data_IF_794085896698
#
_entry.id   IF_794085896698
#
_cell.length_a   1.000
_cell.length_b   1.000
_cell.length_c   1.000
_cell.angle_alpha   90.00
_cell.angle_beta   90.00
_cell.angle_gamma   90.00
#
_symmetry.space_group_name_H-M   'P 1'
#
loop_
_entity.id
_entity.type
_entity.pdbx_description
1 polymer ?
#
# COMPACT_ATOMS: atom_id res chain seq x y z
N UNK A 1 -21.90 6.56 19.08
CA UNK A 1 -21.30 6.70 17.94
C UNK A 1 -19.64 7.43 17.99
N UNK A 2 -19.36 7.32 17.12
CA UNK A 2 -18.14 8.66 17.35
C UNK A 2 -18.15 9.93 16.48
N UNK A 3 -17.76 10.82 17.14
CA UNK A 3 -17.77 12.11 15.84
C UNK A 3 -16.53 12.59 15.49
N UNK A 4 -16.28 13.00 14.58
CA UNK A 4 -14.79 13.47 14.14
C UNK A 4 -14.88 15.08 13.80
N UNK A 5 -14.03 15.85 14.00
CA UNK A 5 -14.06 17.11 13.83
C UNK A 5 -12.91 17.72 13.45
N UNK A 6 -12.78 18.35 12.69
CA UNK A 6 -10.98 19.40 11.84
C UNK A 6 -11.57 20.62 12.26
N UNK A 7 -10.42 21.11 13.03
CA UNK A 7 -10.45 22.20 13.99
C UNK A 7 -10.21 23.27 13.21
N UNK A 8 -10.24 24.78 13.06
CA UNK A 8 -9.57 25.59 13.12
C UNK A 8 -8.67 25.84 12.56
N UNK A 9 -7.70 25.58 13.65
CA UNK A 9 -5.93 25.64 13.81
C UNK A 9 -5.90 24.33 13.04
N UNK A 10 -6.68 23.66 12.92
CA UNK A 10 -6.14 22.32 11.64
C UNK A 10 -6.07 23.22 10.38
N UNK A 11 -7.01 23.75 9.77
CA UNK A 11 -7.76 24.26 8.78
C UNK A 11 -6.20 25.30 8.29
N UNK A 12 -6.48 26.34 9.23
CA UNK A 12 -5.42 27.33 9.21
C UNK A 12 -3.61 26.81 9.22
N UNK A 13 -3.46 25.68 10.25
CA UNK A 13 -2.25 24.98 9.50
C UNK A 13 -2.06 24.57 8.35
N UNK A 14 -3.40 23.58 7.75
CA UNK A 14 -3.11 23.43 6.53
C UNK A 14 -2.57 24.90 5.26
N UNK A 15 -3.55 26.07 5.36
CA UNK A 15 -3.10 26.95 4.62
C UNK A 15 -1.85 27.37 4.99
N UNK A 16 -1.18 27.22 5.82
CA UNK A 16 0.14 28.21 6.17
C UNK A 16 1.25 27.03 5.45
N UNK A 17 0.97 25.87 5.67
CA UNK A 17 1.66 24.59 4.53
C UNK A 17 1.59 24.79 3.29
N UNK A 18 0.52 24.96 2.80
CA UNK A 18 0.35 25.29 1.69
C UNK A 18 1.22 26.39 1.26
N UNK A 19 1.25 27.73 1.84
CA UNK A 19 1.13 28.65 1.71
C UNK A 19 3.22 28.59 1.41
N UNK A 20 3.52 27.58 2.07
CA UNK A 20 5.04 27.39 2.62
C UNK A 20 5.75 27.96 3.21
N UNK A 21 4.43 28.77 4.18
CA UNK A 21 4.67 29.54 5.33
C UNK A 21 4.88 28.71 6.43
N UNK A 22 4.73 27.08 6.96
CA UNK A 22 5.14 25.80 7.73
C UNK A 22 5.77 25.07 7.14
N UNK A 23 6.17 23.76 7.38
CA UNK A 23 6.40 22.42 6.95
C UNK A 23 5.43 21.53 7.52
N UNK A 24 5.29 20.50 6.38
CA UNK A 24 4.04 19.39 6.78
C UNK A 24 5.10 18.27 7.61
N UNK A 25 4.51 18.74 9.05
CA UNK A 25 4.81 17.29 10.02
C UNK A 25 3.62 17.81 10.77
N UNK A 26 2.79 16.58 10.55
CA UNK A 26 1.84 16.10 11.54
C UNK A 26 2.49 14.56 11.95
N UNK A 27 2.82 14.68 13.37
CA UNK A 27 3.59 13.96 14.26
C UNK A 27 3.29 12.83 14.83
N UNK A 28 1.91 13.10 16.21
CA UNK A 28 1.58 11.98 16.76
C UNK A 28 -0.13 12.14 16.93
N UNK A 29 -0.28 10.90 17.74
CA UNK A 29 -2.02 11.00 18.48
C UNK A 29 -1.93 11.80 19.77
N UNK A 30 -3.00 11.99 20.23
CA UNK A 30 -2.93 12.00 21.81
C UNK A 30 -3.90 11.84 22.21
N UNK A 31 -4.25 11.07 23.36
CA UNK A 31 -5.16 10.37 24.10
C UNK A 31 -5.92 10.95 25.31
N UNK A 32 -7.51 11.29 25.44
CA UNK A 32 -7.68 11.41 26.68
C UNK A 32 -8.73 11.22 27.03
N UNK A 33 -8.83 10.99 28.45
CA UNK A 33 -10.27 10.85 29.10
C UNK A 33 -11.07 12.03 29.81
N UNK A 34 -11.95 12.64 29.18
CA UNK A 34 -12.81 13.67 29.46
C UNK A 34 -14.01 13.49 30.51
N UNK A 35 -14.24 13.68 31.92
CA UNK A 35 -15.10 12.70 32.60
C UNK A 35 -16.27 13.84 32.21
N UNK A 36 -17.57 12.61 31.88
CA UNK A 36 -18.81 13.29 31.55
C UNK A 36 -19.10 13.91 30.24
N UNK A 37 -18.06 13.58 29.35
CA UNK A 37 -18.10 13.81 27.73
C UNK A 37 -18.92 13.29 27.37
N UNK A 38 -20.09 13.52 26.50
CA UNK A 38 -21.31 13.42 25.92
C UNK A 38 -20.65 12.85 24.42
N UNK A 39 -21.15 11.35 24.04
CA UNK A 39 -20.13 11.07 23.16
C UNK A 39 -20.93 11.12 21.33
N UNK A 40 -22.14 12.13 21.88
CA UNK A 40 -23.51 12.28 20.65
C UNK A 40 -23.16 13.82 20.68
N UNK A 41 -22.56 15.04 21.42
CA UNK A 41 -22.27 15.81 21.57
C UNK A 41 -21.73 16.97 20.36
N UNK A 42 -21.91 17.91 19.95
CA UNK A 42 -20.96 17.95 18.47
C UNK A 42 -19.81 19.05 19.10
N UNK A 43 -18.60 18.68 18.21
CA UNK A 43 -17.16 18.75 18.71
C UNK A 43 -17.16 20.64 18.50
N UNK A 44 -16.80 21.15 19.54
CA UNK A 44 -16.17 22.67 18.89
C UNK A 44 -15.09 23.03 18.17
N UNK A 45 -15.32 23.46 17.07
CA UNK A 45 -14.28 23.53 15.90
C UNK A 45 -13.16 24.03 16.52
N UNK A 46 -13.48 25.14 17.43
CA UNK A 46 -11.93 26.00 18.19
C UNK A 46 -11.66 25.41 19.97
N UNK A 47 -12.02 23.85 19.73
CA UNK A 47 -11.29 23.09 20.66
C UNK A 47 -9.63 23.05 20.77
N UNK A 48 -9.37 23.09 22.11
CA UNK A 48 -7.60 22.99 22.41
C UNK A 48 -7.48 21.34 22.46
N UNK A 49 -6.08 20.97 22.81
CA UNK A 49 -5.35 20.01 23.06
C UNK A 49 -5.91 19.88 24.80
N UNK A 50 -6.77 18.56 25.57
CA UNK A 50 -6.77 18.92 26.72
C UNK A 50 -6.21 18.14 27.49
N UNK A 51 -5.65 18.78 29.02
CA UNK A 51 -4.62 18.94 29.82
C UNK A 51 -4.35 17.63 30.27
N UNK A 52 -5.64 16.25 30.65
CA UNK A 52 -5.13 15.33 30.51
C UNK A 52 -5.31 14.32 29.62
N UNK A 53 -3.70 14.52 29.11
CA UNK A 53 -3.47 13.21 27.95
C UNK A 53 -3.06 12.09 28.97
N UNK A 54 -3.24 11.04 28.43
CA UNK A 54 -3.39 9.77 29.17
C UNK A 54 -2.39 9.03 28.70
N UNK A 55 -2.21 8.98 26.94
CA UNK A 55 -0.92 8.62 26.52
C UNK A 55 -0.96 9.50 24.71
N UNK A 56 0.05 9.05 24.54
CA UNK A 56 0.46 9.69 23.43
C UNK A 56 1.04 8.69 22.59
N UNK A 57 0.71 8.74 21.28
CA UNK A 57 1.15 7.57 19.97
C UNK A 57 1.88 8.08 18.66
N UNK A 58 2.79 7.74 18.25
CA UNK A 58 3.23 8.61 17.24
C UNK A 58 2.57 8.02 15.81
N UNK A 59 2.31 9.25 14.77
CA UNK A 59 1.51 8.48 13.49
C UNK A 59 2.64 7.49 12.76
N UNK A 60 2.02 6.38 12.36
CA UNK A 60 2.55 5.37 11.43
C UNK A 60 2.56 5.88 10.13
N UNK A 61 1.31 6.15 9.63
CA UNK A 61 1.26 6.25 8.22
C UNK A 61 0.33 7.84 8.33
N UNK A 62 0.41 9.05 6.89
CA UNK A 62 -0.13 9.44 6.19
C UNK A 62 -0.56 9.30 5.22
N UNK A 63 -1.56 8.64 4.58
CA UNK A 63 -1.51 8.31 2.84
C UNK A 63 -2.86 8.92 2.66
N UNK A 64 -2.95 9.62 1.18
CA UNK A 64 -3.77 10.00 0.64
C UNK A 64 -4.85 8.69 0.00
N UNK A 65 -6.48 9.16 0.06
CA UNK A 65 -7.55 8.83 0.30
C UNK A 65 -7.94 9.02 -1.53
N UNK A 66 -8.16 10.17 -1.50
CA UNK A 66 -8.37 10.72 -3.11
C UNK A 66 -7.17 12.08 -2.89
N UNK A 67 -7.72 12.79 -4.07
CA UNK A 67 -7.28 13.95 -4.35
C UNK A 67 -7.64 15.37 -3.28
N UNK A 68 -8.72 14.82 -2.54
CA UNK A 68 -9.26 16.02 -1.72
C UNK A 68 -10.00 15.35 -0.11
N UNK A 69 -8.69 14.16 -0.28
CA UNK A 69 -9.27 13.37 1.38
C UNK A 69 -7.58 12.98 1.68
N UNK A 70 -7.41 12.75 2.66
CA UNK A 70 -6.14 12.13 3.35
C UNK A 70 -6.39 11.13 4.33
N UNK A 71 -6.06 10.47 5.10
CA UNK A 71 -6.27 9.39 5.93
C UNK A 71 -4.74 9.44 7.30
N UNK A 72 -4.77 9.55 8.11
CA UNK A 72 -3.52 9.35 9.07
C UNK A 72 -4.17 8.70 10.43
N UNK A 73 -2.84 7.63 10.65
CA UNK A 73 -3.36 6.56 11.06
C UNK A 73 -2.28 6.13 11.81
N UNK A 74 -2.90 5.79 13.21
CA UNK A 74 -1.52 4.65 14.10
C UNK A 74 -2.16 3.61 14.61
N UNK A 75 -1.28 3.10 15.29
CA UNK A 75 -1.33 1.39 15.49
C UNK A 75 -0.64 1.70 17.38
N UNK A 76 -1.53 1.23 18.09
CA UNK A 76 -1.73 1.03 19.26
C UNK A 76 -1.62 -0.70 19.83
N UNK A 77 -0.23 -1.33 19.56
CA UNK A 77 0.42 -2.74 19.84
C UNK A 77 -0.06 -3.05 21.58
N UNK A 78 0.17 -4.57 20.76
CA UNK A 78 -0.35 -5.03 22.96
C UNK A 78 0.58 -5.03 24.01
N UNK A 79 1.51 -4.14 23.85
CA UNK A 79 2.65 -3.65 24.80
C UNK A 79 2.02 -2.58 25.69
N UNK A 80 1.22 -1.61 24.81
CA UNK A 80 0.68 -0.40 25.20
C UNK A 80 -0.57 -0.71 25.79
N UNK A 81 -0.59 0.27 26.47
CA UNK A 81 -1.90 0.04 28.10
C UNK A 81 -1.20 0.05 29.72
N UNK A 82 -1.98 0.16 30.43
CA UNK A 82 -3.46 0.18 30.37
C UNK A 82 -4.35 2.11 30.74
N UNK A 83 -5.29 2.23 30.32
CA UNK A 83 -5.70 3.50 30.47
C UNK A 83 -6.80 3.55 29.72
N UNK A 84 -7.97 4.46 29.65
CA UNK A 84 -8.87 4.44 29.10
C UNK A 84 -8.94 6.12 28.71
N UNK A 85 -9.84 6.30 27.34
CA UNK A 85 -9.90 7.07 27.11
C UNK A 85 -11.43 7.29 26.41
N UNK A 86 -11.45 8.22 25.92
CA UNK A 86 -13.31 8.78 25.16
C UNK A 86 -13.09 9.79 24.31
N UNK A 87 -11.72 10.31 24.21
CA UNK A 87 -11.32 11.65 23.03
C UNK A 87 -9.96 11.45 22.72
N UNK A 88 -9.79 11.60 21.02
CA UNK A 88 -8.23 11.37 20.72
C UNK A 88 -8.04 12.74 19.86
N UNK A 89 -6.64 13.00 19.61
CA UNK A 89 -6.82 14.21 18.91
C UNK A 89 -5.44 13.57 17.91
N UNK A 90 -5.54 14.88 16.55
CA UNK A 90 -4.06 14.67 15.78
C UNK A 90 -3.43 15.46 16.17
N UNK A 91 -1.88 15.69 16.18
CA UNK A 91 -1.52 16.96 16.34
C UNK A 91 -0.26 16.91 15.27
N UNK A 92 -0.49 17.79 14.79
CA UNK A 92 0.73 18.63 14.32
C UNK A 92 2.00 19.57 14.92
N UNK A 93 3.24 19.24 14.77
CA UNK A 93 4.35 19.72 15.72
C UNK A 93 5.08 21.04 14.63
N UNK A 94 4.94 22.17 14.61
CA UNK A 94 5.50 23.32 14.01
C UNK A 94 6.95 23.47 14.38
N UNK A 95 7.53 23.84 13.59
CA UNK A 95 9.71 24.05 13.37
C UNK A 95 9.49 24.97 14.88
N UNK A 96 8.69 25.95 15.81
CA UNK A 96 9.35 26.13 16.70
C UNK A 96 8.79 25.51 18.04
N UNK A 97 8.86 24.09 17.60
CA UNK A 97 8.12 22.83 18.73
C UNK A 97 6.49 23.17 18.90
N UNK A 98 5.46 24.07 18.54
CA UNK A 98 4.55 24.93 18.92
C UNK A 98 3.76 23.61 18.42
N UNK A 99 2.50 23.12 19.38
CA UNK A 99 1.33 22.10 18.93
C UNK A 99 0.41 22.37 18.24
N UNK A 100 -0.08 21.77 17.36
CA UNK A 100 -1.60 22.51 16.75
C UNK A 100 -2.11 21.00 16.54
N UNK A 101 -3.20 21.75 17.03
CA UNK A 101 -4.20 20.52 17.01
C UNK A 101 -4.88 20.33 15.83
N UNK A 102 -4.74 19.34 14.76
CA UNK A 102 -5.77 19.32 13.56
C UNK A 102 -7.21 18.50 13.58
N UNK A 103 -7.25 17.83 14.49
CA UNK A 103 -8.43 17.09 14.46
C UNK A 103 -8.60 16.56 15.32
N UNK A 104 -10.21 16.02 15.92
CA UNK A 104 -10.86 15.43 17.14
C UNK A 104 -11.65 14.69 16.90
N UNK A 105 -11.63 13.34 17.51
CA UNK A 105 -12.40 12.65 17.57
C UNK A 105 -12.56 12.20 19.06
N UNK A 106 -14.30 12.15 19.62
CA UNK A 106 -14.97 12.01 20.47
C UNK A 106 -15.72 10.17 20.45
N UNK A 107 -15.74 9.70 21.52
CA UNK A 107 -16.71 8.06 21.26
C UNK A 107 -17.06 7.75 22.72
N UNK A 108 -17.34 6.88 22.44
CA UNK A 108 -17.62 6.01 23.66
C UNK A 108 -15.97 5.88 24.42
N UNK A 109 -16.49 5.44 26.16
CA UNK A 109 -15.40 4.83 26.85
C UNK A 109 -14.84 3.62 26.45
N UNK A 110 -13.56 4.05 25.83
CA UNK A 110 -12.92 3.21 25.77
C UNK A 110 -11.55 2.39 26.40
N UNK A 111 -11.65 1.10 26.77
CA UNK A 111 -10.38 0.81 27.35
C UNK A 111 -9.05 0.41 26.62
N UNK A 112 -8.07 0.16 26.79
CA UNK A 112 -6.73 0.23 26.06
C UNK A 112 -5.84 -0.86 27.38
N UNK A 113 -6.28 -2.15 27.20
CA UNK A 113 -5.07 -3.39 27.88
C UNK A 113 -3.91 -3.58 27.09
N UNK A 114 -2.65 -3.40 28.29
CA UNK A 114 -1.44 -4.17 27.76
C UNK A 114 -1.42 -5.79 28.46
N UNK A 115 -0.71 -6.21 27.53
CA UNK A 115 -0.30 -7.90 27.74
C UNK A 115 0.12 -8.06 29.22
N UNK A 116 0.38 -8.78 30.34
CA UNK A 116 1.16 -8.97 31.31
C UNK A 116 0.80 -10.15 31.91
N UNK A 117 1.91 -10.84 31.59
CA UNK A 117 2.14 -13.02 31.56
C UNK A 117 1.23 -13.35 30.51
N UNK A 118 0.14 -14.36 31.34
CA UNK A 118 -1.01 -14.89 30.81
C UNK A 118 -2.08 -13.96 29.95
N UNK A 119 -1.91 -12.81 30.73
CA UNK A 119 -3.15 -11.86 30.15
C UNK A 119 -3.22 -11.18 28.96
N UNK A 120 -3.75 -11.45 28.17
CA UNK A 120 -3.51 -11.26 26.66
C UNK A 120 -4.01 -9.61 26.76
N UNK A 121 -3.35 -8.59 26.36
CA UNK A 121 -4.26 -7.42 26.06
C UNK A 121 -4.46 -7.29 24.96
N UNK A 122 -5.43 -5.91 24.91
CA UNK A 122 -5.75 -5.66 23.00
C UNK A 122 -4.87 -4.83 22.10
N UNK A 123 -5.06 -4.81 20.85
CA UNK A 123 -4.48 -3.84 19.59
C UNK A 123 -5.62 -2.62 19.30
N UNK A 124 -5.34 -1.98 19.19
CA UNK A 124 -6.26 -0.61 18.28
C UNK A 124 -5.49 -0.34 17.74
N UNK A 125 -6.26 0.28 16.30
CA UNK A 125 -5.93 0.87 15.48
C UNK A 125 -6.59 1.96 15.08
N UNK A 126 -6.15 3.53 14.84
CA UNK A 126 -7.23 4.79 14.92
C UNK A 126 -6.44 5.10 13.95
N UNK A 127 -7.75 6.03 13.18
CA UNK A 127 -7.60 6.15 11.59
C UNK A 127 -8.42 7.71 11.61
N UNK A 128 -8.02 8.77 11.33
CA UNK A 128 -8.74 10.00 10.83
C UNK A 128 -8.66 10.35 9.40
N UNK A 129 -10.08 10.77 8.90
CA UNK A 129 -9.53 10.79 7.75
C UNK A 129 -10.32 12.67 7.32
N UNK A 130 -9.37 13.35 6.89
CA UNK A 130 -9.34 14.53 6.82
C UNK A 130 -9.94 14.69 5.22
N UNK A 131 -11.04 15.17 4.65
CA UNK A 131 -11.63 15.68 3.56
C UNK A 131 -11.57 17.35 3.76
N UNK A 132 -11.11 17.81 2.29
CA UNK A 132 -10.96 18.92 2.12
C UNK A 132 -10.62 19.01 0.08
N UNK A 133 -10.68 20.07 -0.13
CA UNK A 133 -10.73 20.32 -1.85
C UNK A 133 -9.56 20.73 -1.73
N UNK A 134 -8.33 19.06 -3.13
CA UNK A 134 -7.00 19.45 -3.01
C UNK A 134 -6.61 19.08 -1.94
N UNK A 135 -6.47 18.75 -0.78
CA UNK A 135 -5.80 18.82 0.23
C UNK A 135 -4.98 17.53 0.12
N UNK A 136 -4.29 17.08 -0.70
CA UNK A 136 -3.59 15.98 -0.78
C UNK A 136 -2.58 16.65 -1.71
N UNK A 137 -2.99 17.08 -2.31
CA UNK A 137 -1.51 18.22 -2.85
C UNK A 137 -1.39 18.94 -2.24
N UNK A 138 -2.00 20.20 -1.46
CA UNK A 138 -1.55 20.80 -0.42
C UNK A 138 -0.79 20.71 0.41
N UNK A 139 -1.04 19.53 0.59
CA UNK A 139 -0.19 18.99 1.92
C UNK A 139 1.17 18.11 1.33
N UNK A 140 1.43 17.93 0.01
CA UNK A 140 2.30 17.39 -0.70
C UNK A 140 2.65 16.10 -0.19
N UNK A 141 1.59 15.29 -0.27
CA UNK A 141 1.32 13.77 0.46
C UNK A 141 1.30 13.00 -0.30
N UNK A 142 2.34 12.43 -0.97
CA UNK A 142 2.58 11.45 -1.83
C UNK A 142 2.45 10.41 -1.78
N UNK A 143 1.96 9.06 -2.16
CA UNK A 143 1.13 7.98 -1.96
C UNK A 143 2.24 7.08 -1.14
N UNK A 144 2.17 6.71 0.27
CA UNK A 144 2.72 6.07 1.49
C UNK A 144 0.95 4.72 1.65
N UNK A 145 0.68 3.75 0.84
CA UNK A 145 0.14 2.77 1.25
C UNK A 145 0.58 1.81 2.10
N UNK A 146 0.05 1.90 3.47
CA UNK A 146 0.74 0.62 3.79
C UNK A 146 0.27 -0.67 3.23
N UNK A 147 1.24 -1.48 3.63
CA UNK A 147 1.22 -3.27 2.87
C UNK A 147 -0.19 -3.86 3.59
N UNK A 148 -1.06 -3.52 4.25
CA UNK A 148 -2.12 -4.05 4.60
C UNK A 148 -3.64 -3.36 4.48
N UNK A 149 -3.15 -2.04 4.06
CA UNK A 149 -4.16 -1.07 3.35
C UNK A 149 -4.36 -1.18 1.77
N UNK A 150 -4.13 -2.11 0.98
CA UNK A 150 -4.64 -2.30 -0.09
C UNK A 150 -6.18 -2.80 -0.07
N UNK A 151 -6.91 -1.58 -0.76
CA UNK A 151 -8.20 -1.18 -0.94
C UNK A 151 -8.96 -2.41 -1.49
N UNK A 152 -9.27 -3.39 -1.22
CA UNK A 152 -10.21 -3.33 -2.18
C UNK A 152 -11.22 -2.68 -2.71
N UNK A 153 -10.99 -2.15 -3.87
CA UNK A 153 -11.47 -0.83 -4.74
C UNK A 153 -10.49 -0.53 -5.88
N UNK A 154 -9.20 -1.00 -6.05
CA UNK A 154 -8.59 -0.28 -6.84
C UNK A 154 -9.18 -1.22 -7.90
N UNK A 155 -10.25 -1.88 -7.96
CA UNK A 155 -10.60 -2.76 -9.43
C UNK A 155 -10.61 -1.61 -10.25
N UNK A 156 -9.08 -1.27 -11.37
CA UNK A 156 -9.28 -0.80 -12.15
C UNK A 156 -10.74 -1.75 -13.32
N UNK A 157 -11.00 -0.77 -14.04
CA UNK A 157 -12.26 -1.52 -14.99
C UNK A 157 -12.02 -2.54 -15.49
N UNK A 158 -12.86 -3.22 -16.38
CA UNK A 158 -12.88 -4.08 -17.19
C UNK A 158 -11.66 -4.21 -18.35
N UNK A 159 -11.67 -3.02 -18.78
CA UNK A 159 -11.32 -1.98 -20.10
C UNK A 159 -9.30 -2.05 -19.35
N UNK A 160 -9.90 -1.02 -18.44
CA UNK A 160 -8.31 -0.33 -17.69
C UNK A 160 -7.44 -2.00 -17.27
N UNK A 161 -8.49 -2.94 -17.05
CA UNK A 161 -7.70 -3.64 -16.52
C UNK A 161 -6.78 -5.26 -17.47
N UNK A 162 -7.73 -4.83 -18.70
CA UNK A 162 -7.31 -5.49 -20.41
C UNK A 162 -6.41 -4.92 -20.24
N UNK A 163 -6.47 -3.57 -20.24
CA UNK A 163 -5.47 -2.54 -21.00
C UNK A 163 -4.06 -2.63 -20.42
N UNK A 164 -3.70 -3.23 -18.88
CA UNK A 164 -2.84 -3.29 -17.88
C UNK A 164 -2.41 -4.68 -18.50
N UNK A 165 -3.33 -6.04 -18.46
CA UNK A 165 -3.08 -6.96 -19.24
C UNK A 165 -2.84 -7.09 -21.05
N UNK A 166 -1.66 -6.76 -20.79
CA UNK A 166 -0.52 -7.13 -22.24
C UNK A 166 -0.16 -8.33 -22.41
N UNK A 167 -1.36 -9.44 -22.11
CA UNK A 167 -1.08 -10.59 -21.89
C UNK A 167 -1.33 -11.10 -23.06
N UNK A 168 -0.69 -11.17 -23.93
CA UNK A 168 -1.56 -11.15 -25.34
C UNK A 168 -2.09 -12.33 -25.94
N UNK A 169 -3.52 -12.06 -26.29
CA UNK A 169 -3.46 -13.59 -27.09
C UNK A 169 -3.05 -13.65 -28.58
N UNK A 170 -1.33 -13.51 -28.66
CA UNK A 170 -0.85 -13.59 -29.70
C UNK A 170 0.18 -15.24 -29.87
N UNK A 171 -0.21 -15.72 -31.22
CA UNK A 171 -0.01 -16.93 -31.57
C UNK A 171 1.60 -16.87 -31.50
N UNK A 172 2.31 -16.09 -31.19
CA UNK A 172 3.98 -16.02 -31.16
C UNK A 172 4.47 -15.09 -30.07
N UNK A 173 5.45 -15.60 -29.78
CA UNK A 173 6.74 -14.94 -28.67
C UNK A 173 7.34 -14.07 -28.86
N UNK A 174 7.55 -13.12 -28.04
CA UNK A 174 8.38 -11.48 -29.15
C UNK A 174 9.00 -10.99 -27.55
N UNK A 175 10.26 -11.37 -27.81
CA UNK A 175 11.57 -10.69 -27.20
C UNK A 175 11.16 -9.17 -26.55
N UNK A 176 11.67 -9.16 -25.40
CA UNK A 176 11.91 -8.12 -24.23
C UNK A 176 9.81 -8.02 -24.48
N UNK A 177 9.28 -8.85 -23.74
CA UNK A 177 7.62 -8.72 -23.60
C UNK A 177 7.67 -9.88 -22.87
N UNK A 178 6.27 -9.60 -22.22
CA UNK A 178 5.80 -10.23 -20.80
C UNK A 178 4.50 -11.36 -21.85
N UNK A 179 4.58 -12.63 -21.53
CA UNK A 179 3.21 -13.33 -22.48
C UNK A 179 2.36 -13.46 -21.54
N UNK A 180 0.92 -14.39 -21.40
CA UNK A 180 0.00 -14.88 -20.95
C UNK A 180 -0.38 -16.05 -21.92
N UNK A 181 -0.41 -17.21 -21.69
CA UNK A 181 -0.83 -18.63 -22.29
C UNK A 181 -2.03 -19.09 -21.16
N UNK A 182 -3.31 -19.16 -22.32
CA UNK A 182 -4.57 -18.75 -21.58
C UNK A 182 -4.91 -20.36 -22.09
N UNK A 183 -4.54 -21.19 -23.33
CA UNK A 183 -4.64 -22.36 -24.45
C UNK A 183 -3.35 -23.51 -24.12
N UNK A 184 -3.72 -24.34 -24.18
CA UNK A 184 -2.27 -25.87 -23.89
C UNK A 184 -1.67 -25.69 -25.23
N UNK A 185 -1.95 -24.82 -26.28
CA UNK A 185 -1.00 -25.13 -27.61
C UNK A 185 0.47 -24.81 -27.33
N UNK A 186 1.09 -25.25 -28.06
CA UNK A 186 2.56 -25.28 -28.34
C UNK A 186 2.96 -23.74 -29.06
N UNK A 187 3.93 -23.31 -28.21
CA UNK A 187 4.26 -21.99 -28.78
C UNK A 187 5.96 -22.18 -28.71
N UNK A 188 6.22 -21.15 -30.31
CA UNK A 188 7.76 -21.43 -30.22
C UNK A 188 8.49 -20.50 -29.41
N UNK A 189 9.29 -19.97 -28.79
CA UNK A 189 10.57 -19.11 -28.48
C UNK A 189 10.34 -18.10 -29.58
N UNK A 190 10.10 -16.90 -29.08
CA UNK A 190 10.97 -15.70 -30.20
C UNK A 190 12.44 -16.05 -31.05
N UNK A 191 11.64 -16.22 -32.34
CA UNK A 191 12.99 -16.16 -33.55
C UNK A 191 13.77 -14.79 -33.32
N UNK A 192 15.08 -15.29 -33.31
CA UNK A 192 15.87 -13.97 -33.96
C UNK A 192 16.97 -13.95 -34.59
N UNK A 193 17.45 -13.53 -35.21
CA UNK A 193 18.46 -13.35 -36.63
C UNK A 193 19.43 -13.21 -35.95
N UNK A 194 19.81 -12.14 -34.84
CA UNK A 194 20.64 -11.86 -34.12
C UNK A 194 20.89 -11.55 -32.48
N UNK A 195 21.09 -12.64 -31.66
CA UNK A 195 20.97 -12.61 -30.05
C UNK A 195 22.20 -12.07 -29.82
N UNK A 196 22.02 -10.44 -28.74
CA UNK A 196 23.65 -10.73 -27.85
C UNK A 196 23.50 -10.69 -26.82
N UNK A 197 22.78 -11.15 -26.09
CA UNK A 197 22.51 -12.24 -24.43
C UNK A 197 22.20 -10.88 -23.91
N UNK A 198 21.37 -9.63 -24.24
CA UNK A 198 20.92 -8.84 -23.52
C UNK A 198 19.37 -9.07 -23.08
N UNK A 199 18.48 -10.44 -24.17
CA UNK A 199 16.84 -10.69 -24.42
C UNK A 199 16.39 -11.08 -23.66
N UNK A 200 15.03 -10.96 -22.71
CA UNK A 200 14.81 -11.66 -22.49
C UNK A 200 13.02 -11.99 -22.67
N UNK A 201 12.14 -12.81 -22.58
CA UNK A 201 11.24 -12.80 -22.27
C UNK A 201 10.27 -13.96 -21.18
N UNK A 202 9.29 -12.96 -20.82
CA UNK A 202 8.64 -13.82 -19.82
C UNK A 202 6.88 -14.47 -20.01
N UNK A 203 7.06 -15.96 -19.82
CA UNK A 203 5.37 -16.54 -19.70
C UNK A 203 4.84 -16.95 -18.23
N UNK A 204 3.56 -16.94 -18.39
CA UNK A 204 3.01 -17.10 -17.75
C UNK A 204 1.69 -18.15 -18.12
N UNK A 205 1.19 -19.02 -17.68
CA UNK A 205 0.01 -19.95 -17.94
C UNK A 205 -1.10 -19.63 -16.99
N UNK A 206 -2.15 -19.27 -18.15
CA UNK A 206 -3.52 -19.25 -16.98
C UNK A 206 -4.44 -20.02 -17.07
N UNK A 207 -4.30 -21.06 -18.30
CA UNK A 207 -4.92 -22.56 -18.12
C UNK A 207 -4.24 -23.42 -18.62
N UNK A 208 -4.12 -24.64 -18.42
CA UNK A 208 -3.56 -25.41 -19.13
C UNK A 208 -2.09 -26.00 -19.22
N UNK A 209 -1.27 -26.53 -19.90
CA UNK A 209 -0.32 -26.87 -20.04
C UNK A 209 0.78 -26.43 -21.08
N UNK A 210 1.03 -24.97 -21.55
CA UNK A 210 1.51 -25.23 -22.84
C UNK A 210 2.92 -25.35 -22.79
N UNK A 211 2.83 -25.74 -24.16
CA UNK A 211 4.95 -26.29 -24.20
C UNK A 211 5.66 -25.37 -24.88
N UNK A 212 6.46 -24.53 -24.65
CA UNK A 212 7.28 -23.92 -25.14
C UNK A 212 8.74 -24.52 -26.10
N UNK A 213 8.38 -24.51 -26.98
CA UNK A 213 9.68 -25.07 -28.12
C UNK A 213 10.56 -24.41 -28.58
N UNK A 214 11.40 -25.20 -29.00
CA UNK A 214 13.02 -23.81 -29.14
C UNK A 214 12.36 -23.19 -30.34
N UNK A 215 12.78 -22.04 -31.07
CA UNK A 215 12.84 -21.48 -32.35
C UNK A 215 13.45 -21.98 -33.13
N UNK A 216 15.00 -22.30 -32.83
CA UNK A 216 15.77 -22.31 -33.29
C UNK A 216 17.00 -23.57 -32.53
N UNK A 217 18.44 -23.51 -33.11
CA UNK A 217 19.35 -24.63 -32.20
C UNK A 217 19.77 -24.22 -30.84
N UNK A 218 19.06 -23.08 -30.16
CA UNK A 218 19.02 -22.64 -28.95
C UNK A 218 18.45 -23.66 -28.20
N UNK A 219 18.87 -24.27 -26.89
CA UNK A 219 18.31 -24.97 -25.60
C UNK A 219 17.63 -24.53 -24.53
N UNK A 220 16.78 -24.57 -23.52
CA UNK A 220 16.68 -24.24 -22.77
C UNK A 220 17.40 -24.84 -21.33
N UNK A 221 17.85 -23.95 -20.61
CA UNK A 221 18.35 -24.83 -19.71
C UNK A 221 17.76 -24.07 -18.33
N UNK A 222 17.83 -25.01 -17.42
CA UNK A 222 16.88 -24.72 -15.89
C UNK A 222 18.58 -24.51 -14.75
N UNK A 223 18.58 -23.12 -13.75
CA UNK A 223 19.04 -22.92 -13.61
C UNK A 223 19.21 -23.83 -12.20
N UNK A 224 17.99 -24.40 -11.70
CA UNK A 224 17.84 -25.04 -10.25
C UNK A 224 18.73 -26.52 -10.20
N UNK A 225 18.64 -27.08 -11.74
CA UNK A 225 19.16 -28.89 -11.81
C UNK A 225 20.37 -28.70 -13.01
N UNK A 226 20.23 -27.47 -13.88
CA UNK A 226 21.30 -27.54 -14.86
C UNK A 226 20.80 -28.68 -16.26
N UNK A 227 19.40 -29.02 -16.34
CA UNK A 227 19.24 -29.48 -17.07
C UNK A 227 18.68 -29.17 -18.22
N UNK A 228 19.06 -29.39 -19.91
CA UNK A 228 18.97 -28.93 -20.51
C UNK A 228 17.78 -29.66 -21.82
N UNK A 229 16.79 -29.00 -21.98
CA UNK A 229 15.92 -29.08 -22.64
C UNK A 229 15.25 -29.11 -24.22
N UNK A 230 14.87 -29.14 -24.74
CA UNK A 230 14.50 -28.59 -26.27
C UNK A 230 13.31 -28.16 -25.80
N UNK A 231 12.51 -28.61 -24.73
CA UNK A 231 10.85 -27.53 -25.04
C UNK A 231 10.46 -27.41 -23.11
N UNK A 232 10.21 -26.81 -23.42
CA UNK A 232 9.82 -25.97 -21.75
C UNK A 232 7.98 -26.62 -21.70
N UNK A 233 7.71 -27.36 -20.28
CA UNK A 233 6.23 -27.64 -20.62
C UNK A 233 6.03 -26.59 -18.93
N UNK A 234 5.44 -25.57 -18.95
CA UNK A 234 4.46 -24.35 -18.45
C UNK A 234 3.17 -25.12 -17.58
N UNK A 235 3.41 -25.46 -16.30
CA UNK A 235 2.32 -25.64 -15.54
C UNK A 235 1.32 -24.64 -15.04
N UNK A 236 0.14 -24.84 -15.34
CA UNK A 236 -0.90 -23.53 -14.59
C UNK A 236 -1.39 -23.58 -13.38
N UNK A 237 -1.08 -24.61 -12.89
CA UNK A 237 -1.00 -24.36 -11.07
C UNK A 237 0.19 -23.57 -10.37
N UNK A 238 1.03 -23.76 -11.24
CA UNK A 238 2.27 -22.64 -11.27
C UNK A 238 1.92 -21.22 -11.42
N UNK A 239 1.05 -20.36 -10.62
CA UNK A 239 1.22 -19.13 -10.16
C UNK A 239 2.00 -17.84 -11.04
N UNK A 240 3.52 -18.32 -10.95
CA UNK A 240 4.54 -17.98 -10.89
C UNK A 240 4.73 -17.57 -12.75
N UNK A 241 5.29 -16.78 -12.51
CA UNK A 241 6.03 -16.14 -13.85
C UNK A 241 7.30 -16.47 -14.04
N UNK A 242 7.74 -17.56 -15.24
CA UNK A 242 9.07 -17.77 -15.68
C UNK A 242 9.60 -17.06 -16.85
N UNK A 243 10.50 -16.24 -16.19
CA UNK A 243 11.32 -15.59 -17.07
C UNK A 243 12.43 -16.60 -17.94
N UNK A 244 12.85 -16.15 -19.47
CA UNK A 244 13.52 -16.50 -19.97
C UNK A 244 14.58 -15.67 -20.26
N UNK A 245 15.97 -15.93 -19.79
CA UNK A 245 16.91 -14.89 -20.04
C UNK A 245 17.66 -15.60 -21.60
N UNK A 246 17.95 -15.07 -22.36
CA UNK A 246 19.44 -15.61 -23.64
C UNK A 246 20.59 -15.14 -23.21
N UNK A 247 21.60 -16.50 -22.71
CA UNK A 247 23.16 -16.39 -22.68
C UNK A 247 23.55 -16.58 -24.14
N UNK A 248 24.41 -15.93 -24.61
CA UNK A 248 25.18 -15.61 -25.63
C UNK A 248 26.15 -16.29 -25.68
N UNK A 249 26.66 -16.17 -24.47
CA UNK A 249 28.47 -17.70 -24.27
C UNK A 249 27.32 -18.81 -24.89
N UNK A 250 26.74 -19.43 -24.11
CA UNK A 250 26.28 -20.99 -24.05
C UNK A 250 25.35 -21.38 -25.59
N UNK A 251 24.62 -20.20 -25.64
CA UNK A 251 23.50 -20.15 -26.79
C UNK A 251 22.61 -21.32 -26.05
N UNK A 252 21.89 -20.46 -25.35
CA UNK A 252 20.89 -20.46 -24.32
C UNK A 252 19.86 -19.74 -23.03
N UNK A 253 18.62 -20.48 -23.44
CA UNK A 253 17.70 -19.70 -22.83
C UNK A 253 17.45 -20.08 -21.32
N UNK A 254 17.94 -19.94 -20.79
CA UNK A 254 18.05 -19.45 -18.71
C UNK A 254 17.04 -19.51 -18.26
N UNK A 255 16.63 -20.35 -17.42
CA UNK A 255 14.91 -20.24 -16.34
C UNK A 255 14.85 -20.84 -15.22
#
# INVERSE_FOLDING_TARGET
MSQLQITNAGLDYRNAVFAGDEVQNITHFVFANISGQDESAPIDPDTTIPENIVHSQTVNAVSRVDGNAVVISTVMGYEVGDFEYNWFGVIATKANNDQVLIAVVTTALQAKTKTVGNVVGNHSVKSVVWRSQNIADDLSITLSALPWQVQEGEFVSMAEFEAYQKFITQSVLELKKRHNLTDSANYNAPLVAALTGNEWFSVRASNGQPVLKTADTAKYKRLADGAIDTQVTIVADDKNERVFVYNAETDMWEF
#
